data_IF_820629781288
#
_entry.id   IF_820629781288
#
_cell.length_a   1.000
_cell.length_b   1.000
_cell.length_c   1.000
_cell.angle_alpha   90.00
_cell.angle_beta   90.00
_cell.angle_gamma   90.00
#
_symmetry.space_group_name_H-M   'P 1'
#
loop_
_entity.id
_entity.type
_entity.pdbx_description
1 polymer ?
#
# COMPACT_ATOMS: atom_id res chain seq x y z
N UNK A 1 36.66 36.57 31.52
CA UNK A 1 37.92 36.13 31.71
C UNK A 1 38.61 36.83 32.86
N UNK A 2 39.24 35.39 33.61
CA UNK A 2 39.66 35.28 35.12
C UNK A 2 38.80 34.90 35.87
N UNK A 3 38.57 33.64 36.80
CA UNK A 3 40.01 33.12 37.78
C UNK A 3 39.94 34.13 38.97
N UNK A 4 39.54 33.17 40.17
CA UNK A 4 40.29 33.29 41.54
C UNK A 4 40.08 31.96 42.10
N UNK A 5 41.13 31.06 42.45
CA UNK A 5 42.18 30.81 43.63
C UNK A 5 41.56 30.21 44.82
N UNK A 6 42.10 29.46 45.21
CA UNK A 6 42.66 28.20 45.56
C UNK A 6 44.07 28.33 46.22
N UNK A 7 43.62 27.52 47.29
CA UNK A 7 45.02 27.05 48.60
C UNK A 7 45.23 25.82 48.45
N UNK A 8 45.30 24.57 48.85
CA UNK A 8 47.47 24.41 49.49
C UNK A 8 47.52 24.17 50.87
N UNK A 9 48.14 23.00 51.10
CA UNK A 9 49.27 21.91 50.41
C UNK A 9 48.65 20.90 50.98
N UNK A 10 48.84 19.46 50.91
CA UNK A 10 49.66 19.18 49.31
C UNK A 10 50.87 18.20 50.35
N UNK A 11 51.25 16.65 50.63
CA UNK A 11 52.29 15.52 50.72
C UNK A 11 51.50 14.75 50.96
N UNK A 12 51.96 13.49 50.63
CA UNK A 12 53.05 12.38 49.36
C UNK A 12 53.29 11.56 49.43
N UNK A 13 53.99 10.53 48.63
CA UNK A 13 54.28 9.40 48.14
C UNK A 13 53.53 8.41 48.27
N UNK A 14 53.25 7.57 47.31
CA UNK A 14 53.99 5.88 47.08
C UNK A 14 53.88 5.02 48.10
N UNK A 15 53.99 3.81 48.14
CA UNK A 15 53.78 2.93 47.01
C UNK A 15 53.49 2.04 47.17
N UNK A 16 53.31 0.82 46.49
CA UNK A 16 52.94 -0.71 46.25
C UNK A 16 52.08 -1.78 47.03
N UNK A 17 51.33 -2.30 46.26
CA UNK A 17 51.08 -3.57 47.51
C UNK A 17 50.69 -4.47 46.38
N UNK A 18 51.06 -5.91 46.72
CA UNK A 18 51.15 -6.96 45.75
C UNK A 18 50.32 -8.23 45.78
N UNK A 19 50.38 -9.05 44.69
CA UNK A 19 49.69 -10.29 44.29
C UNK A 19 49.93 -11.59 45.53
N UNK A 20 48.73 -12.25 45.61
CA UNK A 20 49.07 -13.23 46.66
C UNK A 20 48.94 -14.75 45.69
N UNK A 21 49.38 -15.95 45.95
CA UNK A 21 49.56 -16.85 45.15
C UNK A 21 48.48 -18.01 45.07
N UNK A 22 48.24 -18.58 44.43
CA UNK A 22 47.58 -20.27 44.36
C UNK A 22 47.94 -21.37 45.15
N UNK A 23 47.76 -22.72 45.66
CA UNK A 23 47.78 -23.49 46.68
C UNK A 23 48.45 -24.72 45.63
N UNK A 24 49.57 -25.35 46.49
CA UNK A 24 50.34 -26.56 45.78
C UNK A 24 49.57 -28.27 45.12
N UNK A 25 49.96 -28.48 44.64
CA UNK A 25 49.69 -30.25 44.42
C UNK A 25 49.87 -31.45 44.76
N UNK A 26 49.49 -32.15 44.53
CA UNK A 26 49.39 -33.59 45.67
C UNK A 26 50.99 -34.75 44.64
N UNK A 27 51.24 -35.26 45.34
CA UNK A 27 52.82 -35.94 44.90
C UNK A 27 52.28 -37.11 43.80
N UNK A 28 53.69 -37.92 43.38
CA UNK A 28 53.39 -38.98 41.84
C UNK A 28 53.61 -40.25 42.31
N UNK A 29 53.55 -40.86 41.24
CA UNK A 29 53.67 -42.33 40.64
C UNK A 29 52.75 -43.05 41.07
N UNK A 30 52.71 -44.11 40.22
CA UNK A 30 53.46 -44.47 38.74
C UNK A 30 52.94 -44.66 37.48
N UNK A 31 53.95 -45.27 36.53
CA UNK A 31 53.96 -45.48 35.60
C UNK A 31 53.24 -46.86 34.42
N UNK A 32 52.34 -47.01 33.85
CA UNK A 32 52.19 -48.28 33.01
C UNK A 32 51.38 -47.33 31.76
N UNK A 33 52.17 -47.88 30.61
CA UNK A 33 51.73 -47.53 29.39
C UNK A 33 50.75 -48.77 28.61
N UNK A 34 49.16 -47.78 28.36
CA UNK A 34 48.68 -48.80 27.70
C UNK A 34 47.75 -47.96 26.27
N UNK A 35 48.27 -48.62 25.55
CA UNK A 35 47.48 -47.96 24.17
C UNK A 35 45.89 -48.37 23.87
N UNK A 36 45.28 -47.70 24.14
CA UNK A 36 43.57 -48.55 23.84
C UNK A 36 43.53 -48.03 22.38
N UNK A 37 42.69 -48.84 21.69
CA UNK A 37 42.69 -49.11 20.04
C UNK A 37 41.34 -47.98 19.94
N UNK A 38 41.19 -47.31 19.01
CA UNK A 38 40.28 -46.13 18.03
C UNK A 38 38.93 -46.73 18.43
N UNK A 39 37.89 -46.27 18.42
CA UNK A 39 36.58 -46.50 18.30
C UNK A 39 35.90 -45.55 16.95
N UNK A 40 35.35 -46.17 15.75
CA UNK A 40 34.73 -45.79 15.02
C UNK A 40 33.89 -44.51 15.32
N UNK A 41 33.27 -43.43 14.59
CA UNK A 41 32.59 -42.37 14.55
C UNK A 41 30.99 -42.74 14.79
N UNK A 42 30.46 -42.83 15.75
CA UNK A 42 28.74 -43.54 15.65
C UNK A 42 27.63 -42.99 15.21
N UNK A 43 27.16 -43.45 13.92
CA UNK A 43 26.46 -42.81 12.66
C UNK A 43 24.95 -42.29 13.18
N UNK A 44 24.78 -41.75 14.12
CA UNK A 44 23.07 -40.83 14.58
C UNK A 44 23.56 -39.72 14.79
N UNK A 45 23.88 -38.70 14.45
CA UNK A 45 23.95 -37.05 14.73
C UNK A 45 23.47 -36.08 13.66
N UNK A 46 22.41 -36.88 12.43
CA UNK A 46 21.95 -36.27 11.32
C UNK A 46 21.54 -34.72 11.87
N UNK A 47 22.60 -33.74 11.62
CA UNK A 47 21.98 -32.40 11.90
C UNK A 47 21.10 -31.68 10.86
N UNK A 48 20.09 -31.43 11.09
CA UNK A 48 18.44 -31.39 10.60
C UNK A 48 19.03 -29.66 10.43
N UNK A 49 19.25 -29.76 8.85
CA UNK A 49 19.33 -28.21 9.13
C UNK A 49 18.29 -27.51 8.90
N UNK A 50 17.96 -25.93 9.53
CA UNK A 50 16.87 -25.19 9.87
C UNK A 50 16.36 -24.76 8.90
N UNK A 51 15.38 -25.66 8.36
CA UNK A 51 14.45 -24.86 7.28
C UNK A 51 13.81 -23.24 7.21
N UNK A 52 14.08 -23.21 8.79
CA UNK A 52 13.46 -21.82 9.37
C UNK A 52 14.35 -20.57 8.20
N UNK A 53 15.74 -20.86 8.19
CA UNK A 53 16.51 -19.85 7.61
C UNK A 53 16.64 -19.92 6.15
N UNK A 54 16.27 -21.13 5.44
CA UNK A 54 16.26 -21.44 4.20
C UNK A 54 14.84 -20.65 3.55
N UNK A 55 13.55 -20.87 4.35
CA UNK A 55 12.56 -20.21 4.21
C UNK A 55 12.45 -18.71 4.38
N UNK A 56 13.46 -18.39 5.19
CA UNK A 56 13.11 -17.15 5.13
C UNK A 56 14.44 -16.01 3.91
N UNK A 57 14.84 -16.76 3.19
CA UNK A 57 15.86 -16.50 2.15
C UNK A 57 14.58 -16.14 0.80
N UNK A 58 13.69 -17.13 0.90
CA UNK A 58 12.20 -17.37 -0.46
C UNK A 58 11.57 -16.58 -0.20
N UNK A 59 10.90 -16.28 1.06
CA UNK A 59 10.03 -14.96 0.54
C UNK A 59 9.52 -13.98 0.06
N UNK A 60 8.66 -14.08 -0.70
CA UNK A 60 8.77 -13.22 -1.93
C UNK A 60 8.61 -11.15 -1.30
N UNK A 61 9.21 -10.42 -1.62
CA UNK A 61 8.68 -8.91 -0.98
C UNK A 61 7.47 -8.62 -1.02
N UNK A 62 6.63 -7.85 0.04
CA UNK A 62 5.78 -7.46 -0.30
C UNK A 62 5.26 -6.68 -1.73
N UNK A 63 5.95 -5.78 -2.17
CA UNK A 63 5.86 -5.40 -3.63
C UNK A 63 5.52 -6.49 -4.49
N UNK A 64 6.93 -7.17 -4.92
CA UNK A 64 6.51 -8.27 -5.64
C UNK A 64 5.34 -8.90 -5.53
N UNK A 65 4.56 -9.67 -4.27
CA UNK A 65 3.70 -9.88 -4.46
C UNK A 65 2.38 -8.92 -5.04
N UNK A 66 2.35 -8.10 -4.73
CA UNK A 66 1.21 -6.67 -5.28
C UNK A 66 1.38 -6.69 -6.47
N UNK A 67 2.91 -6.97 -7.26
CA UNK A 67 2.76 -6.90 -8.80
C UNK A 67 2.02 -8.08 -9.59
N UNK A 68 1.98 -9.79 -8.35
CA UNK A 68 2.17 -10.34 -9.28
C UNK A 68 0.29 -11.12 -8.87
N UNK A 69 -0.18 -10.00 -8.11
CA UNK A 69 -1.53 -10.09 -7.58
C UNK A 69 -2.69 -9.34 -8.06
N UNK A 70 -2.17 -8.00 -9.09
CA UNK A 70 -2.86 -7.16 -10.16
C UNK A 70 -3.86 -7.23 -10.89
N UNK A 71 -5.11 -6.83 -10.35
CA UNK A 71 -6.17 -7.79 -11.66
C UNK A 71 -6.13 -7.38 -13.45
N UNK A 72 -6.09 -8.32 -13.99
CA UNK A 72 -5.99 -7.96 -15.53
C UNK A 72 -7.06 -7.10 -15.73
N UNK A 73 -7.17 -6.42 -17.17
CA UNK A 73 -7.29 -5.42 -17.95
C UNK A 73 -9.23 -6.08 -18.34
N UNK A 74 -9.78 -5.80 -17.61
CA UNK A 74 -11.60 -6.14 -18.10
C UNK A 74 -11.61 -5.03 -19.02
N UNK A 75 -12.46 -6.15 -20.10
CA UNK A 75 -13.28 -5.20 -21.78
C UNK A 75 -14.95 -4.31 -20.63
N UNK A 76 -15.13 -3.51 -21.14
CA UNK A 76 -16.21 -2.53 -20.40
C UNK A 76 -17.02 -3.38 -21.18
N UNK A 77 -17.37 -4.08 -22.53
CA UNK A 77 -18.40 -4.60 -23.56
C UNK A 77 -19.13 -3.15 -23.76
N UNK A 78 -18.39 -2.34 -24.61
CA UNK A 78 -18.70 -1.08 -24.72
C UNK A 78 -19.36 -1.26 -26.56
N UNK A 79 -20.58 -0.89 -26.90
CA UNK A 79 -20.98 -1.28 -27.58
C UNK A 79 -21.35 0.27 -29.27
N UNK A 80 -20.45 0.11 -30.09
CA UNK A 80 -20.29 0.99 -30.64
C UNK A 80 -21.23 0.74 -32.17
N UNK A 81 -21.95 0.14 -32.09
CA UNK A 81 -23.29 0.49 -32.64
C UNK A 81 -24.89 1.04 -32.12
N UNK A 82 -24.73 1.43 -30.84
CA UNK A 82 -25.77 2.35 -30.19
C UNK A 82 -25.05 3.86 -30.09
N UNK A 83 -25.92 4.67 -30.10
CA UNK A 83 -24.92 6.37 -29.99
C UNK A 83 -24.80 6.37 -28.61
N UNK A 84 -23.36 7.11 -28.98
CA UNK A 84 -22.90 8.08 -27.35
C UNK A 84 -23.45 8.95 -26.84
N UNK A 85 -25.00 8.61 -26.68
CA UNK A 85 -25.83 9.70 -25.59
C UNK A 85 -24.94 9.36 -23.92
N UNK A 86 -25.27 10.23 -23.22
CA UNK A 86 -24.21 10.65 -21.89
C UNK A 86 -25.00 9.18 -20.93
N UNK A 87 -26.67 8.70 -20.95
CA UNK A 87 -26.86 7.65 -20.04
C UNK A 87 -26.13 6.17 -21.36
N UNK A 88 -26.37 5.67 -22.40
CA UNK A 88 -25.37 4.84 -23.14
C UNK A 88 -23.95 4.51 -22.62
N UNK A 89 -23.24 5.64 -22.06
CA UNK A 89 -22.18 6.03 -21.76
C UNK A 89 -21.50 6.12 -20.51
N UNK A 90 -22.59 6.29 -19.01
CA UNK A 90 -22.29 6.09 -17.96
C UNK A 90 -23.34 4.89 -17.42
N UNK A 91 -23.94 4.16 -18.40
CA UNK A 91 -24.38 2.75 -18.14
C UNK A 91 -23.36 1.27 -18.29
N UNK A 92 -22.79 2.02 -19.41
CA UNK A 92 -21.29 1.32 -19.92
C UNK A 92 -20.22 1.14 -18.71
N UNK A 93 -20.17 2.31 -17.99
CA UNK A 93 -18.81 2.70 -17.11
C UNK A 93 -19.37 2.08 -15.85
N UNK A 94 -20.49 2.25 -15.39
CA UNK A 94 -21.23 1.27 -14.62
C UNK A 94 -21.16 0.03 -14.82
N UNK A 95 -21.38 -0.67 -15.52
CA UNK A 95 -21.02 -2.07 -15.97
C UNK A 95 -19.91 -2.37 -15.96
N UNK A 96 -18.39 -1.55 -16.56
CA UNK A 96 -17.36 -2.16 -16.43
C UNK A 96 -16.73 -1.81 -14.81
N UNK A 97 -17.04 -0.02 -14.02
CA UNK A 97 -16.41 -0.04 -12.64
C UNK A 97 -17.34 -1.79 -11.89
N UNK A 98 -18.66 -2.18 -12.19
CA UNK A 98 -18.87 -3.25 -11.54
C UNK A 98 -18.01 -4.44 -11.83
N UNK A 99 -17.88 -5.03 -13.15
CA UNK A 99 -16.80 -5.84 -13.37
C UNK A 99 -15.45 -5.92 -12.82
N UNK A 100 -15.01 -4.37 -12.69
CA UNK A 100 -13.53 -3.84 -11.91
C UNK A 100 -13.68 -4.26 -10.46
N UNK A 101 -14.74 -3.84 -9.45
CA UNK A 101 -15.30 -4.23 -8.27
C UNK A 101 -15.42 -5.79 -8.11
N UNK A 102 -15.22 -6.56 -8.78
CA UNK A 102 -15.31 -8.12 -8.31
C UNK A 102 -14.07 -8.53 -8.46
N UNK A 103 -13.01 -8.38 -9.55
CA UNK A 103 -11.55 -8.15 -9.21
C UNK A 103 -11.06 -7.53 -7.90
N UNK A 104 -11.02 -6.49 -7.96
CA UNK A 104 -10.88 -5.67 -6.62
C UNK A 104 -11.22 -6.57 -5.26
N UNK A 105 -12.20 -6.95 -4.96
CA UNK A 105 -12.65 -8.08 -4.31
C UNK A 105 -11.64 -9.27 -4.13
N UNK A 106 -11.54 -9.73 -5.43
CA UNK A 106 -10.65 -10.81 -5.23
C UNK A 106 -8.78 -10.63 -5.18
N UNK A 107 -8.71 -9.50 -5.49
CA UNK A 107 -7.11 -9.16 -5.03
C UNK A 107 -7.18 -8.65 -3.51
N UNK A 108 -8.67 -8.33 -3.18
CA UNK A 108 -8.32 -7.82 -1.77
C UNK A 108 -8.42 -9.01 -0.35
N UNK A 109 -9.20 -9.99 -1.10
CA UNK A 109 -8.59 -11.37 -0.37
C UNK A 109 -7.15 -11.85 -0.38
N UNK A 110 -6.35 -11.75 -1.30
CA UNK A 110 -4.71 -12.51 -1.75
C UNK A 110 -3.76 -11.35 -1.04
N UNK A 111 -4.27 -10.10 -0.38
CA UNK A 111 -3.35 -8.65 -0.52
C UNK A 111 -2.80 -8.99 1.10
N UNK A 112 -1.34 -9.15 1.28
CA UNK A 112 -0.68 -8.63 2.73
C UNK A 112 -1.43 -8.02 3.64
N UNK A 113 -1.30 -9.62 4.51
CA UNK A 113 -2.02 -8.62 5.89
C UNK A 113 -3.27 -7.96 6.17
N UNK A 114 -3.96 -7.80 4.68
CA UNK A 114 -5.49 -7.34 4.77
C UNK A 114 -6.62 -8.53 5.38
N UNK A 115 -6.06 -9.50 5.29
CA UNK A 115 -6.86 -11.07 5.97
C UNK A 115 -6.54 -11.16 7.08
N UNK A 116 -5.96 -10.24 7.94
CA UNK A 116 -5.89 -10.52 9.56
C UNK A 116 -6.61 -9.06 10.24
N UNK A 117 -8.01 -8.34 9.22
CA UNK A 117 -8.75 -7.40 9.84
C UNK A 117 -9.95 -8.28 9.64
N UNK A 118 -10.57 -7.63 10.64
CA UNK A 118 -12.06 -8.29 10.65
C UNK A 118 -12.80 -7.84 9.46
N UNK A 119 -13.51 -9.17 8.88
CA UNK A 119 -14.19 -9.02 7.84
C UNK A 119 -14.98 -7.90 7.42
N UNK A 120 -16.07 -7.63 8.52
CA UNK A 120 -16.56 -6.15 8.46
C UNK A 120 -15.82 -5.07 7.95
N UNK A 121 -14.35 -4.70 8.43
CA UNK A 121 -13.66 -4.11 8.62
C UNK A 121 -12.89 -3.87 7.12
N UNK A 122 -12.53 -5.26 6.25
CA UNK A 122 -12.28 -5.12 5.28
C UNK A 122 -13.20 -5.07 4.02
N UNK A 123 -14.54 -5.24 4.18
CA UNK A 123 -15.91 -5.07 3.61
C UNK A 123 -16.45 -3.52 3.61
N UNK A 124 -16.33 -2.43 4.96
CA UNK A 124 -16.07 -1.63 5.11
C UNK A 124 -14.77 -0.90 4.26
N UNK A 125 -13.54 -0.96 4.43
CA UNK A 125 -12.66 -0.38 3.78
C UNK A 125 -12.50 -0.50 2.34
N UNK A 126 -13.35 -1.90 1.60
CA UNK A 126 -13.37 -1.66 0.50
C UNK A 126 -14.57 -0.57 -0.38
N UNK A 127 -16.17 -0.94 0.56
CA UNK A 127 -16.71 0.02 0.87
C UNK A 127 -16.83 1.68 0.11
N UNK A 128 -16.02 2.09 1.17
CA UNK A 128 -15.49 3.29 1.44
C UNK A 128 -14.13 3.58 0.51
N UNK A 129 -13.40 3.09 -0.44
CA UNK A 129 -12.48 3.06 -0.95
C UNK A 129 -12.68 3.28 -2.85
N UNK A 130 -13.61 2.42 -3.12
CA UNK A 130 -14.15 1.72 -4.74
C UNK A 130 -13.62 2.49 -5.52
N UNK A 131 -14.57 4.09 -5.41
CA UNK A 131 -13.93 4.92 -6.25
C UNK A 131 -12.50 5.32 -6.41
N UNK A 132 -11.74 5.56 -5.69
CA UNK A 132 -10.65 6.04 -5.60
C UNK A 132 -9.69 4.57 -6.33
N UNK A 133 -10.06 3.44 -5.60
CA UNK A 133 -9.10 2.58 -6.32
C UNK A 133 -9.74 2.35 -7.88
N UNK A 134 -10.69 2.53 -8.26
CA UNK A 134 -11.30 3.22 -9.91
C UNK A 134 -10.48 3.87 -10.44
N UNK A 135 -10.62 5.13 -10.27
CA UNK A 135 -9.90 6.25 -10.42
C UNK A 135 -8.03 6.63 -10.33
N UNK A 136 -7.57 5.53 -9.67
CA UNK A 136 -6.08 5.52 -9.60
C UNK A 136 -6.10 4.40 -10.58
N UNK A 137 -6.25 3.16 -10.50
CA UNK A 137 -6.10 2.39 -11.72
C UNK A 137 -6.59 2.90 -13.04
N UNK A 138 -7.60 3.58 -12.89
CA UNK A 138 -7.99 4.36 -14.50
C UNK A 138 -6.46 5.26 -15.05
N UNK A 139 -6.11 5.60 -13.68
CA UNK A 139 -4.71 6.58 -14.36
C UNK A 139 -3.49 5.99 -14.52
N UNK A 140 -3.61 4.91 -14.07
CA UNK A 140 -2.52 3.99 -14.15
C UNK A 140 -2.14 3.35 -15.76
N UNK A 141 -3.60 2.90 -16.17
CA UNK A 141 -3.91 2.90 -17.14
C UNK A 141 -3.56 3.57 -18.65
N UNK A 142 -4.23 4.85 -18.57
CA UNK A 142 -3.79 5.85 -19.17
C UNK A 142 -2.95 6.23 -19.26
N UNK A 143 -1.78 6.60 -18.68
CA UNK A 143 -0.16 6.54 -18.42
C UNK A 143 -0.08 5.36 -18.81
N UNK A 144 -0.32 3.92 -18.93
CA UNK A 144 1.08 3.01 -19.07
C UNK A 144 0.09 2.79 -20.56
N UNK A 145 -0.90 3.02 -20.87
CA UNK A 145 -1.39 2.72 -22.14
C UNK A 145 -1.58 3.62 -23.92
N UNK A 146 -1.72 4.94 -22.84
CA UNK A 146 -1.76 6.39 -23.75
C UNK A 146 -0.52 7.70 -23.19
N UNK A 147 0.27 7.42 -22.74
CA UNK A 147 1.23 7.98 -22.12
C UNK A 147 0.64 9.46 -21.57
N UNK A 148 -0.85 8.79 -21.21
CA UNK A 148 -1.76 9.98 -20.73
C UNK A 148 -2.52 11.23 -21.25
N UNK A 149 -2.38 10.49 -22.72
CA UNK A 149 -3.27 11.19 -23.46
C UNK A 149 -4.63 11.34 -23.86
N UNK A 150 -4.92 10.11 -23.47
CA UNK A 150 -6.71 9.79 -23.39
C UNK A 150 -6.67 8.84 -21.62
N UNK A 151 -8.51 9.13 -21.72
CA UNK A 151 -8.71 8.29 -20.32
C UNK A 151 -9.07 6.77 -21.01
N UNK A 152 -8.24 5.91 -20.25
CA UNK A 152 -7.88 4.39 -20.83
C UNK A 152 -8.99 3.31 -20.12
N UNK A 153 -10.29 3.89 -19.85
CA UNK A 153 -11.00 2.99 -18.83
C UNK A 153 -11.25 1.58 -19.17
N UNK A 154 -11.26 0.99 -20.87
CA UNK A 154 -10.93 -0.31 -20.91
C UNK A 154 -10.20 -0.58 -22.09
N UNK A 155 -10.05 -1.36 -23.19
CA UNK A 155 -9.20 -1.60 -24.22
C UNK A 155 -10.44 -1.67 -25.36
N UNK A 156 -11.59 -1.95 -25.46
CA UNK A 156 -12.88 -1.34 -26.01
C UNK A 156 -13.30 0.04 -25.70
N UNK A 157 -13.16 0.84 -24.77
CA UNK A 157 -13.58 2.08 -24.15
C UNK A 157 -12.12 3.10 -23.75
N UNK A 158 -11.77 3.86 -24.62
CA UNK A 158 -11.07 4.89 -24.78
C UNK A 158 -11.68 6.47 -24.80
N UNK A 159 -11.80 7.08 -23.55
CA UNK A 159 -11.82 8.73 -23.96
C UNK A 159 -11.29 9.84 -24.68
N UNK A 160 -11.68 10.26 -25.75
CA UNK A 160 -10.54 11.21 -25.94
C UNK A 160 -11.84 12.60 -25.68
N UNK A 161 -11.62 14.30 -25.85
CA UNK A 161 -12.23 14.85 -25.40
C UNK A 161 -13.67 15.14 -25.69
N UNK A 162 -14.07 13.96 -26.79
CA UNK A 162 -15.68 14.12 -27.11
C UNK A 162 -16.07 13.58 -26.28
N UNK A 163 -15.64 12.15 -26.34
CA UNK A 163 -16.59 11.02 -25.21
C UNK A 163 -16.39 11.61 -23.81
N UNK A 164 -15.63 12.72 -23.26
CA UNK A 164 -15.71 13.15 -22.18
C UNK A 164 -16.47 14.04 -22.30
N UNK A 165 -17.15 15.00 -23.35
CA UNK A 165 -18.57 15.55 -23.71
C UNK A 165 -19.38 14.82 -23.17
N UNK A 166 -20.03 13.75 -24.15
CA UNK A 166 -20.66 12.86 -24.68
C UNK A 166 -20.90 12.20 -23.16
N UNK A 167 -20.33 12.08 -22.46
CA UNK A 167 -20.55 11.67 -20.98
C UNK A 167 -21.37 12.20 -19.93
N UNK A 168 -21.43 13.53 -20.35
CA UNK A 168 -22.15 14.88 -19.21
C UNK A 168 -20.88 14.73 -18.36
N UNK A 169 -19.64 14.81 -18.39
CA UNK A 169 -18.71 14.45 -16.95
C UNK A 169 -17.62 14.65 -17.33
N UNK A 170 -16.94 16.04 -18.19
CA UNK A 170 -16.34 16.56 -18.39
C UNK A 170 -15.55 16.95 -17.92
N UNK A 171 -15.59 17.63 -16.61
CA UNK A 171 -15.01 18.54 -15.88
C UNK A 171 -14.18 17.06 -14.63
N UNK A 172 -14.65 16.37 -14.62
CA UNK A 172 -14.67 15.19 -14.25
C UNK A 172 -13.48 14.09 -14.46
N UNK A 173 -13.69 13.94 -15.81
CA UNK A 173 -13.01 13.31 -17.02
C UNK A 173 -12.29 14.17 -16.95
N UNK A 174 -11.21 15.59 -16.92
CA UNK A 174 -10.53 16.27 -16.85
C UNK A 174 -9.70 16.14 -15.63
N UNK A 175 -10.54 16.37 -14.25
CA UNK A 175 -9.54 16.06 -13.05
C UNK A 175 -8.63 14.72 -12.89
N UNK A 176 -9.26 13.53 -13.41
CA UNK A 176 -9.20 12.23 -13.41
C UNK A 176 -7.60 12.25 -14.69
N UNK A 177 -7.93 13.14 -15.44
CA UNK A 177 -6.66 13.13 -16.28
C UNK A 177 -5.97 14.04 -15.94
N UNK A 178 -5.85 15.28 -15.29
CA UNK A 178 -4.68 15.50 -14.48
C UNK A 178 -3.72 14.57 -13.54
N UNK A 179 -4.54 13.62 -12.79
CA UNK A 179 -4.02 12.51 -11.96
C UNK A 179 -3.16 12.08 -12.79
N UNK A 180 -3.62 11.38 -14.34
CA UNK A 180 -2.79 10.76 -14.92
C UNK A 180 -1.47 11.41 -15.55
N UNK A 181 -2.04 12.78 -15.60
CA UNK A 181 -0.66 13.59 -16.40
C UNK A 181 0.43 13.82 -15.18
N UNK A 182 -0.19 13.68 -13.99
CA UNK A 182 1.03 13.68 -12.67
C UNK A 182 2.03 12.34 -12.58
N UNK A 183 1.34 11.38 -13.21
CA UNK A 183 1.97 10.15 -13.51
C UNK A 183 3.21 9.56 -14.50
N UNK A 184 3.44 10.73 -15.07
CA UNK A 184 3.78 10.94 -16.37
C UNK A 184 5.24 12.06 -15.87
N UNK A 185 4.16 12.94 -15.02
CA UNK A 185 5.69 13.86 -14.55
C UNK A 185 6.22 13.58 -13.44
N UNK A 186 5.78 13.17 -13.00
CA UNK A 186 6.68 12.07 -11.61
C UNK A 186 7.40 10.60 -12.15
N UNK A 187 7.17 9.75 -13.47
CA UNK A 187 7.67 8.75 -13.95
C UNK A 187 7.05 7.75 -13.03
N UNK A 188 5.95 7.64 -12.78
CA UNK A 188 5.22 6.19 -11.55
C UNK A 188 5.74 5.51 -11.44
N UNK A 189 6.33 4.30 -10.86
CA UNK A 189 6.62 3.09 -11.28
C UNK A 189 5.56 2.37 -10.75
N UNK A 190 5.26 1.16 -11.88
CA UNK A 190 4.33 0.03 -11.31
C UNK A 190 4.33 -0.67 -9.72
N UNK A 191 5.64 -0.63 -9.63
CA UNK A 191 6.12 -0.95 -7.90
C UNK A 191 5.32 -0.05 -6.95
N UNK A 192 5.78 1.56 -7.24
CA UNK A 192 5.00 2.52 -6.79
C UNK A 192 3.53 2.46 -6.52
N UNK A 193 2.85 2.26 -7.69
CA UNK A 193 1.79 2.30 -7.79
C UNK A 193 0.93 1.23 -7.25
N UNK A 194 1.44 0.39 -7.12
CA UNK A 194 0.71 -0.66 -6.52
C UNK A 194 0.73 -0.90 -4.79
N UNK A 195 1.80 -0.08 -4.09
CA UNK A 195 1.39 0.16 -2.95
C UNK A 195 1.05 1.36 -2.54
N UNK A 196 0.64 2.49 -3.23
CA UNK A 196 -0.23 3.45 -3.27
C UNK A 196 -1.37 3.13 -3.36
N UNK A 197 -1.79 2.14 -3.74
CA UNK A 197 -3.25 1.38 -4.66
C UNK A 197 -3.62 0.73 -3.35
N UNK A 198 -2.53 0.31 -2.72
CA UNK A 198 -3.14 -0.21 -1.15
C UNK A 198 -3.48 0.87 -0.12
N UNK A 199 -2.60 1.68 0.13
CA UNK A 199 -2.66 3.20 0.93
C UNK A 199 -4.18 3.70 0.69
N UNK A 200 -4.54 3.57 -0.55
CA UNK A 200 -6.02 4.04 -0.88
C UNK A 200 -6.84 3.74 -0.33
N UNK A 201 -6.94 1.92 -0.57
CA UNK A 201 -7.55 1.12 0.24
C UNK A 201 -7.93 1.08 1.87
N UNK A 202 -7.03 1.77 2.38
CA UNK A 202 -6.46 2.04 3.63
C UNK A 202 -6.74 3.66 3.85
N UNK A 203 -7.30 4.30 2.79
CA UNK A 203 -7.54 6.14 3.16
C UNK A 203 -8.70 6.55 3.82
N UNK A 204 -9.97 5.77 3.86
CA UNK A 204 -11.27 6.49 4.19
C UNK A 204 -11.89 5.16 5.07
N UNK A 205 -12.35 5.62 6.36
CA UNK A 205 -12.32 4.56 7.89
C UNK A 205 -14.00 5.16 8.39
N UNK A 206 -14.92 4.44 8.94
CA UNK A 206 -15.78 4.99 9.80
C UNK A 206 -15.36 6.06 10.88
N UNK A 207 -16.08 7.01 10.78
CA UNK A 207 -15.65 8.23 11.94
C UNK A 207 -15.22 8.04 13.25
N UNK A 208 -16.13 6.73 13.70
CA UNK A 208 -16.49 6.37 15.15
C UNK A 208 -15.22 5.06 14.85
N UNK A 209 -14.34 4.76 14.29
CA UNK A 209 -13.48 3.70 13.96
C UNK A 209 -13.36 2.61 13.20
N UNK A 210 -12.35 1.61 13.06
CA UNK A 210 -13.02 0.37 13.00
C UNK A 210 -12.76 -0.42 14.01
N UNK A 211 -13.31 -1.82 13.61
CA UNK A 211 -13.64 -2.79 14.62
C UNK A 211 -12.39 -3.29 15.40
N UNK A 212 -11.25 -3.06 14.21
CA UNK A 212 -9.73 -3.31 14.74
C UNK A 212 -8.95 -2.33 14.29
N UNK A 213 -9.10 -1.07 14.56
CA UNK A 213 -8.58 -0.43 14.12
C UNK A 213 -6.85 -0.24 14.62
N UNK A 214 -6.55 -0.72 15.44
CA UNK A 214 -5.13 -1.82 15.67
C UNK A 214 -4.72 -2.04 14.52
N UNK A 215 -4.97 -3.16 14.45
CA UNK A 215 -4.45 -4.01 13.06
C UNK A 215 -4.64 -3.08 12.05
N UNK A 216 -5.43 -2.52 11.68
CA UNK A 216 -5.73 -1.43 10.15
C UNK A 216 -4.61 -0.53 10.52
N UNK A 217 -4.33 -0.25 12.05
CA UNK A 217 -3.29 1.01 12.21
C UNK A 217 -1.89 0.53 11.63
N UNK A 218 -1.94 -0.81 11.59
CA UNK A 218 -0.54 -1.67 11.35
C UNK A 218 -0.43 -1.96 9.90
N UNK A 219 -1.33 -2.31 9.14
CA UNK A 219 -1.23 -2.42 8.22
C UNK A 219 -1.04 -1.45 7.35
N UNK A 220 -1.61 -0.23 7.65
CA UNK A 220 -1.20 0.93 7.13
C UNK A 220 -0.02 1.36 7.29
N UNK A 221 -0.15 1.40 8.14
CA UNK A 221 1.98 2.26 9.07
C UNK A 221 3.19 1.18 8.11
N UNK A 222 2.16 -0.43 8.01
CA UNK A 222 3.27 -1.19 7.24
C UNK A 222 3.69 -0.81 6.21
N UNK A 223 2.60 -0.91 5.15
CA UNK A 223 2.52 0.00 3.59
C UNK A 223 3.11 0.97 3.59
N UNK A 224 2.91 2.21 4.55
CA UNK A 224 3.85 3.56 4.68
C UNK A 224 5.23 3.43 4.80
N UNK A 225 5.77 2.56 5.22
CA UNK A 225 7.34 1.81 5.45
C UNK A 225 7.77 1.43 4.44
N UNK A 226 6.92 0.36 3.69
CA UNK A 226 7.63 -0.04 2.25
C UNK A 226 7.64 1.27 1.09
N UNK A 227 6.39 2.00 1.03
CA UNK A 227 6.71 3.09 0.15
C UNK A 227 7.72 3.89 -0.10
N UNK A 228 8.02 3.82 1.50
CA UNK A 228 9.45 5.15 2.37
C UNK A 228 10.52 4.08 1.75
N UNK A 229 10.68 2.60 1.97
CA UNK A 229 11.59 1.68 1.54
C UNK A 229 11.73 1.89 -0.08
N UNK A 230 10.45 1.67 -0.86
CA UNK A 230 10.64 1.41 -1.98
C UNK A 230 11.95 3.63 -2.60
N UNK A 231 11.12 4.39 -2.19
CA UNK A 231 11.61 5.60 -2.56
C UNK A 231 13.24 5.45 -1.83
N UNK A 232 13.47 5.00 -1.20
CA UNK A 232 14.80 5.50 -0.50
C UNK A 232 16.05 4.13 -0.91
N UNK A 233 15.33 3.68 -2.27
CA UNK A 233 16.39 2.50 -2.76
C UNK A 233 16.59 3.01 -4.32
N UNK A 234 16.23 3.95 -4.55
CA UNK A 234 16.80 5.08 -6.12
C UNK A 234 18.29 5.17 -5.60
N UNK A 235 19.26 4.53 -5.93
CA UNK A 235 20.90 4.90 -5.09
C UNK A 235 21.51 6.12 -5.52
N UNK A 236 21.07 7.03 -6.99
CA UNK A 236 21.40 8.21 -7.44
C UNK A 236 21.51 9.33 -6.53
N UNK A 237 20.52 9.33 -5.62
CA UNK A 237 19.73 10.44 -5.13
C UNK A 237 19.21 10.97 -3.36
N UNK A 238 19.91 10.07 -2.50
CA UNK A 238 19.44 10.69 -1.13
C UNK A 238 18.42 11.52 -1.09
N UNK A 239 19.44 12.70 -1.04
CA UNK A 239 18.74 13.95 -1.00
C UNK A 239 17.57 14.03 -1.77
N UNK A 240 17.07 13.65 -2.71
CA UNK A 240 15.80 13.17 -3.90
C UNK A 240 14.88 12.39 -2.89
N UNK A 241 15.09 11.49 -2.38
CA UNK A 241 13.89 10.56 -1.44
C UNK A 241 12.78 11.32 -0.74
N UNK A 242 13.27 12.19 -0.35
CA UNK A 242 12.29 12.64 0.68
C UNK A 242 11.49 13.60 0.15
N UNK A 243 11.71 14.40 -0.93
CA UNK A 243 11.30 14.97 -1.43
C UNK A 243 9.75 14.06 -2.79
N UNK A 244 10.33 12.94 -3.70
CA UNK A 244 9.33 11.69 -4.09
C UNK A 244 8.77 10.95 -2.88
N UNK A 245 8.74 10.73 -1.89
CA UNK A 245 8.04 10.47 -0.88
C UNK A 245 6.78 11.47 -0.49
N UNK A 246 7.24 12.92 -0.18
CA UNK A 246 6.39 13.64 -0.46
C UNK A 246 5.06 13.99 -1.39
N UNK A 247 6.17 13.58 -2.58
CA UNK A 247 5.26 13.73 -3.98
C UNK A 247 4.60 12.67 -4.26
N UNK A 248 4.73 11.70 -4.28
CA UNK A 248 3.80 10.96 -4.05
C UNK A 248 2.99 10.76 -2.88
N UNK A 249 2.70 10.77 -1.61
CA UNK A 249 1.80 11.38 -0.53
C UNK A 249 1.13 12.35 -0.57
N UNK A 250 1.75 13.32 -1.51
CA UNK A 250 0.91 14.28 -1.69
C UNK A 250 -0.24 14.16 -3.09
N UNK A 251 0.37 13.41 -3.87
CA UNK A 251 -0.40 12.38 -4.94
C UNK A 251 -2.48 12.14 -4.52
N UNK A 252 -1.55 10.80 -3.15
CA UNK A 252 -2.32 10.10 -2.13
C UNK A 252 -3.74 10.70 -2.11
N UNK A 253 -2.78 12.36 -1.14
CA UNK A 253 -3.94 13.23 -0.82
C UNK A 253 -4.72 13.91 -1.93
N UNK A 254 -4.32 13.79 -2.84
CA UNK A 254 -4.37 15.07 -4.17
C UNK A 254 -6.28 13.83 -4.54
N UNK A 255 -6.15 12.93 -4.59
CA UNK A 255 -6.78 11.63 -4.75
C UNK A 255 -8.37 12.27 -3.58
N UNK A 256 -8.50 12.56 -2.64
CA UNK A 256 -9.27 12.42 -2.12
C UNK A 256 -10.27 13.78 -2.62
N UNK A 257 -9.81 15.13 -2.92
CA UNK A 257 -10.77 15.70 -3.69
C UNK A 257 -11.85 15.59 -4.49
N UNK A 258 -10.84 14.87 -5.79
CA UNK A 258 -11.48 14.18 -6.98
C UNK A 258 -12.22 13.06 -7.10
N UNK A 259 -12.21 12.30 -5.93
CA UNK A 259 -13.06 10.88 -5.79
C UNK A 259 -14.12 11.50 -4.84
N UNK A 260 -14.42 12.77 -3.88
CA UNK A 260 -15.48 13.26 -3.34
C UNK A 260 -16.28 13.96 -4.73
N UNK A 261 -16.21 14.35 -5.54
CA UNK A 261 -16.61 15.50 -6.66
C UNK A 261 -17.36 14.24 -7.77
N UNK A 262 -16.21 12.95 -7.56
CA UNK A 262 -16.93 11.89 -8.41
C UNK A 262 -18.15 10.73 -7.62
N UNK A 263 -17.59 10.85 -6.65
CA UNK A 263 -18.85 10.35 -5.35
C UNK A 263 -20.07 11.16 -5.62
N UNK A 264 -20.42 12.58 -5.54
CA UNK A 264 -21.25 13.41 -5.93
C UNK A 264 -21.80 13.06 -6.90
N UNK A 265 -21.58 13.12 -7.85
CA UNK A 265 -21.96 12.88 -9.41
C UNK A 265 -22.58 11.35 -9.02
N UNK A 266 -21.89 10.76 -9.19
CA UNK A 266 -22.54 9.20 -8.82
C UNK A 266 -23.42 9.08 -8.08
N UNK A 267 -23.71 9.44 -6.84
CA UNK A 267 -24.81 9.64 -5.91
C UNK A 267 -26.18 10.29 -6.39
N UNK A 268 -25.82 11.27 -6.95
CA UNK A 268 -26.74 12.22 -8.20
C UNK A 268 -27.22 11.13 -9.25
N UNK A 269 -26.45 11.01 -9.93
CA UNK A 269 -26.63 9.85 -10.97
C UNK A 269 -27.46 8.71 -11.02
N UNK A 270 -26.87 7.53 -9.47
CA UNK A 270 -27.64 6.63 -8.82
C UNK A 270 -29.34 7.06 -8.04
N UNK A 271 -29.57 8.47 -7.81
CA UNK A 271 -30.82 8.30 -7.11
C UNK A 271 -31.85 8.67 -8.60
N UNK A 272 -31.50 10.23 -9.60
CA UNK A 272 -32.06 9.73 -10.43
C UNK A 272 -31.72 9.23 -12.16
N UNK A 273 -31.30 7.39 -11.46
CA UNK A 273 -31.17 6.88 -12.32
C UNK A 273 -32.18 6.11 -13.32
N UNK A 274 -33.41 6.35 -12.53
CA UNK A 274 -34.66 6.20 -13.64
C UNK A 274 -34.89 7.29 -14.52
N UNK A 275 -34.90 8.58 -13.95
CA UNK A 275 -35.12 9.75 -14.99
C UNK A 275 -34.05 10.29 -16.02
N UNK A 276 -33.18 9.33 -15.61
CA UNK A 276 -31.24 10.15 -16.78
C UNK A 276 -31.53 8.71 -17.37
N UNK A 277 -31.92 7.68 -17.03
CA UNK A 277 -32.06 6.30 -17.72
C UNK A 277 -30.54 5.59 -17.92
N UNK A 278 -29.92 5.67 -16.88
CA UNK A 278 -28.56 5.22 -16.11
C UNK A 278 -28.71 3.88 -15.73
N UNK A 279 -27.84 2.90 -15.61
CA UNK A 279 -27.84 1.48 -15.25
C UNK A 279 -26.96 1.50 -14.12
N UNK A 280 -27.04 0.33 -13.02
CA UNK A 280 -25.89 0.17 -12.11
C UNK A 280 -26.70 -1.27 -11.95
N UNK A 281 -25.06 -1.76 -12.16
CA UNK A 281 -25.14 -3.35 -12.03
C UNK A 281 -25.54 -3.57 -10.69
N UNK A 282 -25.83 -4.68 -10.15
CA UNK A 282 -25.90 -5.52 -8.39
C UNK A 282 -24.59 -4.66 -7.97
N UNK A 283 -23.43 -5.24 -8.45
CA UNK A 283 -22.41 -4.75 -7.18
C UNK A 283 -22.21 -3.34 -6.55
N UNK A 284 -22.68 -2.49 -7.65
CA UNK A 284 -22.50 -0.82 -7.45
C UNK A 284 -23.80 -0.58 -6.65
N UNK A 285 -24.85 -1.39 -6.92
CA UNK A 285 -26.10 -0.96 -6.20
C UNK A 285 -26.21 -1.24 -4.69
N UNK A 286 -25.31 -2.63 -4.25
CA UNK A 286 -25.16 -2.74 -3.28
C UNK A 286 -24.03 -2.00 -2.56
N UNK A 287 -22.80 -1.63 -3.36
CA UNK A 287 -21.75 -0.48 -2.86
C UNK A 287 -22.50 1.16 -2.39
N UNK A 288 -23.35 1.45 -3.24
CA UNK A 288 -23.54 2.31 -3.06
C UNK A 288 -24.66 2.83 -2.15
N UNK A 289 -25.61 1.59 -2.28
CA UNK A 289 -27.06 1.99 -1.41
C UNK A 289 -26.45 1.60 0.35
N UNK A 290 -25.24 0.91 0.71
CA UNK A 290 -24.65 1.22 2.05
C UNK A 290 -23.48 2.69 1.91
N UNK A 291 -23.15 3.07 0.84
CA UNK A 291 -22.13 3.99 1.49
C UNK A 291 -22.47 5.35 1.27
N UNK A 292 -23.39 5.45 0.35
CA UNK A 292 -24.36 6.53 0.25
C UNK A 292 -24.36 7.32 1.55
N UNK A 293 -25.35 6.59 2.52
CA UNK A 293 -25.68 7.38 3.77
C UNK A 293 -24.82 7.52 4.57
N UNK A 294 -23.81 6.54 4.80
CA UNK A 294 -22.59 6.90 5.66
C UNK A 294 -21.49 8.39 5.10
N UNK A 295 -21.87 8.45 3.67
CA UNK A 295 -21.13 9.87 3.77
C UNK A 295 -21.93 11.23 3.49
N UNK A 296 -23.17 10.83 3.29
CA UNK A 296 -23.98 11.95 3.59
C UNK A 296 -24.08 12.28 5.06
N UNK A 297 -24.53 11.48 5.82
CA UNK A 297 -24.30 11.62 7.66
C UNK A 297 -22.67 11.98 8.03
N UNK A 298 -22.00 12.14 7.49
CA UNK A 298 -20.49 12.32 7.71
C UNK A 298 -20.15 11.47 8.57
N UNK A 299 -19.90 10.44 8.45
CA UNK A 299 -19.27 9.10 9.11
C UNK A 299 -18.06 8.87 7.64
N UNK A 300 -17.94 9.07 6.84
CA UNK A 300 -16.61 9.57 6.14
C UNK A 300 -15.31 10.18 6.79
N UNK A 301 -14.50 9.12 7.53
CA UNK A 301 -13.57 9.83 7.98
C UNK A 301 -12.29 9.79 6.88
N UNK A 302 -11.46 10.75 6.31
CA UNK A 302 -10.75 10.56 5.08
C UNK A 302 -9.21 10.71 6.08
N UNK A 303 -8.20 9.99 5.55
CA UNK A 303 -7.23 10.14 6.09
C UNK A 303 -5.80 10.61 6.10
N UNK A 304 -5.71 11.85 5.30
CA UNK A 304 -4.30 12.79 4.60
C UNK A 304 -3.19 12.11 5.55
N UNK A 305 -2.17 12.24 4.54
CA UNK A 305 -0.75 12.41 5.14
C UNK A 305 -0.46 14.02 5.42
N UNK A 306 -1.11 15.06 5.18
CA UNK A 306 -0.42 16.37 5.08
C UNK A 306 -1.77 17.04 5.46
N UNK A 307 -1.65 17.87 6.64
CA UNK A 307 -2.75 18.50 7.20
C UNK A 307 -3.33 20.19 5.76
N UNK A 308 -4.44 19.92 5.47
CA UNK A 308 -4.78 21.04 5.02
C UNK A 308 -4.66 22.69 5.86
#
# INVERSE_FOLDING_TARGET
ARKSKKLGKLKGLHEEQAQQPPPPPPPPQSRTTYIAPAQEPSVNSALVPQLSTISRALTPSPSMILETIEPEIVYAGYDGSKPDTAENLLSTLNRLAGKQMIQVVKWAKVLPGFKNLPLEDQITLIQYSWMCLSSFALSWRSYKHTNSQYLYFAPDLVFNEEKMHQSAMYELCQGMHQISLQFVRLQLTFEEYTVMKVLLLLSTIPKDGLKSQAAFEEMRTNYIKELRKMVTKCPSNSGQSWQRFYQLTKLLDSMHDLVSDLLEFCFYTFRESQALKVEFPAMLVEIISDQLPKVESGNAKTLYFHRK
#
